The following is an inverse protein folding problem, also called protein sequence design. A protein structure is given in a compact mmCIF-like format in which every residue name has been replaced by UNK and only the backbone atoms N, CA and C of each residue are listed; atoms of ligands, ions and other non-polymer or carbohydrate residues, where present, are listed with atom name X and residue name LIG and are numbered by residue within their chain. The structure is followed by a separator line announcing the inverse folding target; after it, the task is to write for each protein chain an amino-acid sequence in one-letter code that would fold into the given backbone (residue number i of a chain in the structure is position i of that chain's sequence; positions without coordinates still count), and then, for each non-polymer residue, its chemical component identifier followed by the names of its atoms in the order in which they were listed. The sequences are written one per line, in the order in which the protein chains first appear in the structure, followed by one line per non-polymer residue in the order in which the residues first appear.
data_IF_157848439583
#
_entry.id   IF_157848439583
#
_cell.length_a   1.000
_cell.length_b   1.000
_cell.length_c   1.000
_cell.angle_alpha   90.00
_cell.angle_beta   90.00
_cell.angle_gamma   90.00
#
_symmetry.space_group_name_H-M   'P 1'
#
loop_
_entity.id
_entity.type
_entity.pdbx_description
1 polymer ?
#
# COMPACT_ATOMS: atom_id res chain seq x y z
N UNK A 1 -51.69 16.33 37.55
CA UNK A 1 -51.60 15.67 38.63
C UNK A 1 -50.30 14.96 38.85
N UNK A 2 -49.13 15.44 39.16
CA UNK A 2 -47.65 14.86 39.18
C UNK A 2 -47.40 13.53 39.28
N UNK A 3 -46.36 13.15 38.65
CA UNK A 3 -46.00 11.77 39.06
C UNK A 3 -44.30 11.82 38.52
N UNK A 4 -43.31 12.74 39.71
CA UNK A 4 -42.08 12.03 39.11
C UNK A 4 -41.39 10.94 39.39
N UNK A 5 -40.45 10.29 38.28
CA UNK A 5 -40.15 9.02 38.66
C UNK A 5 -38.65 9.02 38.51
N UNK A 6 -37.86 8.43 39.58
CA UNK A 6 -36.17 8.37 39.99
C UNK A 6 -35.66 7.75 39.17
N UNK A 7 -34.31 8.23 39.06
CA UNK A 7 -33.20 7.54 37.91
C UNK A 7 -32.52 6.75 38.96
N UNK A 8 -31.53 5.14 38.95
CA UNK A 8 -31.32 4.69 39.57
C UNK A 8 -30.05 4.46 38.00
N UNK A 9 -28.37 4.95 38.45
CA UNK A 9 -27.36 4.69 37.71
C UNK A 9 -26.90 3.91 38.85
N UNK A 10 -26.79 2.36 37.55
CA UNK A 10 -26.04 1.29 38.46
C UNK A 10 -24.73 0.95 37.77
N UNK A 11 -23.50 2.18 37.83
CA UNK A 11 -22.30 1.76 37.33
C UNK A 11 -21.65 0.10 37.33
N UNK A 12 -22.00 -0.55 36.12
CA UNK A 12 -21.25 -1.92 36.01
C UNK A 12 -19.96 -1.13 35.29
N UNK A 13 -19.07 -1.66 36.06
CA UNK A 13 -17.94 -1.46 35.55
C UNK A 13 -17.26 -2.85 34.70
N UNK A 14 -17.46 -3.58 33.41
CA UNK A 14 -16.70 -4.68 32.93
C UNK A 14 -15.26 -4.53 32.72
N UNK A 15 -14.28 -4.93 33.54
CA UNK A 15 -13.09 -5.20 33.00
C UNK A 15 -12.65 -5.85 31.95
N UNK A 16 -12.96 -5.73 30.55
CA UNK A 16 -12.80 -6.78 29.78
C UNK A 16 -11.14 -6.47 29.45
N UNK A 17 -10.46 -7.72 30.21
CA UNK A 17 -9.10 -8.60 29.27
C UNK A 17 -9.59 -8.17 27.54
N UNK A 18 -9.28 -7.81 26.91
CA UNK A 18 -9.03 -7.71 25.57
C UNK A 18 -7.83 -8.23 25.50
N UNK A 19 -7.21 -9.29 24.76
CA UNK A 19 -6.24 -9.82 24.03
C UNK A 19 -6.23 -9.45 22.92
N UNK A 20 -5.81 -7.59 22.74
CA UNK A 20 -5.58 -7.68 21.79
C UNK A 20 -4.71 -8.41 20.23
N UNK A 21 -5.28 -9.30 19.34
CA UNK A 21 -5.00 -9.19 18.26
C UNK A 21 -4.80 -8.13 17.73
N UNK A 22 -3.27 -7.50 17.44
CA UNK A 22 -3.10 -6.52 16.85
C UNK A 22 -2.79 -6.77 15.18
N UNK A 23 -4.07 -7.38 14.71
CA UNK A 23 -4.57 -7.13 13.26
C UNK A 23 -3.76 -5.53 12.89
N UNK A 24 -2.65 -5.25 12.09
CA UNK A 24 -1.98 -4.34 11.55
C UNK A 24 -3.31 -4.39 10.54
N UNK A 25 -4.33 -3.65 10.66
CA UNK A 25 -4.62 -3.11 9.12
C UNK A 25 -4.11 -2.38 8.06
N UNK A 26 -3.44 -2.68 6.76
CA UNK A 26 -3.40 -2.26 6.06
C UNK A 26 -4.06 -0.46 5.90
N UNK A 27 -3.84 0.40 6.19
CA UNK A 27 -3.79 1.42 6.68
C UNK A 27 -4.70 1.84 5.92
N UNK A 28 -5.86 2.63 6.53
CA UNK A 28 -6.93 2.63 5.65
C UNK A 28 -6.73 3.54 4.63
N UNK A 29 -6.81 3.00 3.73
CA UNK A 29 -6.32 3.00 2.26
C UNK A 29 -7.53 4.24 1.87
N UNK A 30 -7.38 5.31 1.88
CA UNK A 30 -8.22 6.56 1.60
C UNK A 30 -8.89 6.32 0.56
N UNK A 31 -10.50 6.50 0.96
CA UNK A 31 -11.51 6.21 0.06
C UNK A 31 -10.73 7.45 -1.67
N UNK A 32 -10.59 6.18 -2.74
CA UNK A 32 -10.60 6.66 -3.63
C UNK A 32 -11.05 7.92 -3.86
N UNK A 33 -10.20 8.67 -4.40
CA UNK A 33 -10.81 10.06 -4.51
C UNK A 33 -11.48 9.86 -5.84
N UNK A 34 -12.56 10.99 -5.68
CA UNK A 34 -13.38 10.88 -6.76
C UNK A 34 -12.46 11.73 -8.07
N UNK A 35 -12.57 10.80 -8.74
CA UNK A 35 -11.61 11.31 -9.98
C UNK A 35 -12.43 12.48 -10.74
N UNK A 36 -11.79 13.42 -10.72
CA UNK A 36 -12.59 14.60 -11.28
C UNK A 36 -13.17 14.73 -12.64
N UNK A 37 -12.16 13.47 -13.30
CA UNK A 37 -12.07 12.55 -15.04
C UNK A 37 -12.35 11.74 -15.11
N UNK A 38 -12.80 10.50 -15.09
CA UNK A 38 -12.78 9.50 -15.09
C UNK A 38 -12.10 8.66 -16.11
N UNK A 39 -12.26 9.84 -17.29
CA UNK A 39 -10.87 9.25 -18.86
C UNK A 39 -9.51 9.40 -18.40
N UNK A 40 -9.31 10.24 -16.92
CA UNK A 40 -7.86 10.57 -16.68
C UNK A 40 -6.91 9.13 -16.06
N UNK A 41 -7.75 8.25 -15.66
CA UNK A 41 -7.09 7.13 -15.46
C UNK A 41 -6.72 6.00 -16.25
N UNK A 42 -7.20 6.03 -17.70
CA UNK A 42 -6.88 5.20 -18.41
C UNK A 42 -5.71 5.82 -19.50
N UNK A 43 -4.51 5.01 -19.82
CA UNK A 43 -3.23 5.07 -20.55
C UNK A 43 -3.67 5.15 -22.02
N UNK A 44 -4.98 4.62 -22.25
CA UNK A 44 -4.46 4.56 -24.46
C UNK A 44 -6.48 4.97 -24.46
N UNK A 45 -6.51 5.42 -25.39
CA UNK A 45 -7.97 5.82 -26.24
C UNK A 45 -8.26 5.26 -27.65
N UNK A 46 -9.19 4.73 -28.32
CA UNK A 46 -9.33 4.75 -29.24
C UNK A 46 -10.85 5.74 -29.84
N UNK A 47 -10.15 6.29 -31.26
CA UNK A 47 -11.60 6.81 -31.62
C UNK A 47 -12.02 6.63 -32.45
N UNK A 48 -13.47 5.91 -32.20
CA UNK A 48 -14.62 5.67 -33.03
C UNK A 48 -15.51 6.97 -33.49
N UNK A 49 -15.55 7.01 -35.00
CA UNK A 49 -16.47 7.57 -35.66
C UNK A 49 -17.29 7.03 -35.61
N UNK A 50 -18.11 8.19 -36.55
CA UNK A 50 -19.54 7.27 -37.08
C UNK A 50 -19.91 6.43 -37.51
N UNK A 51 -20.76 5.28 -36.58
CA UNK A 51 -20.90 4.09 -37.22
C UNK A 51 -22.04 4.18 -38.41
N UNK A 52 -22.48 3.62 -39.89
CA UNK A 52 -23.62 3.58 -40.51
C UNK A 52 -24.29 2.53 -39.68
N UNK A 53 -24.91 2.43 -39.07
CA UNK A 53 -26.18 1.58 -37.93
C UNK A 53 -27.60 2.77 -37.68
N UNK A 54 -28.18 1.90 -38.29
CA UNK A 54 -30.00 2.30 -37.83
C UNK A 54 -30.34 2.04 -36.60
N UNK A 55 -30.07 1.01 -36.37
CA UNK A 55 -30.86 0.59 -34.73
C UNK A 55 -29.64 0.76 -34.06
N UNK A 56 -29.73 0.37 -32.72
CA UNK A 56 -28.70 0.18 -31.65
C UNK A 56 -28.55 -1.12 -31.77
N UNK A 57 -27.20 -1.54 -32.02
CA UNK A 57 -26.19 -2.61 -32.40
C UNK A 57 -24.86 -2.61 -31.37
N UNK A 58 -25.22 -3.41 -31.12
CA UNK A 58 -23.75 -4.24 -30.43
C UNK A 58 -22.43 -4.23 -31.41
N UNK A 59 -21.72 -3.58 -31.08
CA UNK A 59 -20.30 -3.21 -31.58
C UNK A 59 -19.15 -3.68 -31.40
N UNK A 60 -18.05 -4.38 -31.82
CA UNK A 60 -16.94 -4.98 -31.49
C UNK A 60 -15.93 -3.83 -32.18
N UNK A 61 -14.81 -3.71 -31.18
CA UNK A 61 -13.98 -2.48 -31.39
C UNK A 61 -12.42 -3.62 -31.49
N UNK A 62 -11.54 -4.02 -32.32
CA UNK A 62 -10.59 -4.75 -32.19
C UNK A 62 -9.59 -3.87 -31.84
N UNK A 63 -8.74 -4.42 -30.67
CA UNK A 63 -7.48 -4.33 -29.60
C UNK A 63 -6.60 -4.61 -30.05
N UNK A 64 -5.40 -3.79 -31.16
CA UNK A 64 -4.10 -4.81 -31.41
C UNK A 64 -2.62 -4.52 -30.04
N UNK A 65 -2.16 -5.53 -29.55
CA UNK A 65 -1.78 -5.44 -28.61
C UNK A 65 -1.06 -6.39 -27.94
N UNK A 66 0.44 -6.09 -27.42
CA UNK A 66 0.81 -7.76 -26.49
C UNK A 66 0.64 -7.68 -24.92
N UNK A 67 0.35 -8.79 -24.50
CA UNK A 67 0.08 -8.50 -22.77
C UNK A 67 -1.05 -8.73 -22.16
N UNK A 68 -1.39 -8.51 -21.20
CA UNK A 68 -2.85 -8.36 -20.38
C UNK A 68 -2.96 -7.48 -19.93
N UNK A 69 -4.07 -7.02 -20.38
CA UNK A 69 -4.96 -5.74 -19.81
C UNK A 69 -5.86 -5.41 -19.07
N UNK A 70 -5.84 -4.56 -18.38
CA UNK A 70 -7.01 -4.64 -16.98
C UNK A 70 -8.49 -4.69 -17.72
N UNK A 71 -9.38 -5.04 -17.66
CA UNK A 71 -10.81 -5.12 -18.35
C UNK A 71 -11.64 -4.10 -17.95
N UNK A 72 -11.27 -2.89 -17.17
CA UNK A 72 -12.04 -1.72 -16.90
C UNK A 72 -11.69 -0.86 -17.99
N UNK A 73 -12.74 -0.72 -18.84
CA UNK A 73 -13.13 -0.10 -20.02
C UNK A 73 -13.88 1.10 -19.84
N UNK A 74 -14.25 2.65 -20.22
CA UNK A 74 -14.79 3.71 -20.34
C UNK A 74 -15.26 3.85 -22.02
N UNK A 75 -16.57 4.13 -21.92
CA UNK A 75 -16.79 4.74 -23.05
C UNK A 75 -17.47 5.95 -23.40
N UNK A 76 -17.55 7.11 -23.78
CA UNK A 76 -18.18 7.93 -23.67
C UNK A 76 -18.66 8.34 -25.21
N UNK A 77 -19.77 9.06 -25.64
CA UNK A 77 -20.51 9.65 -26.62
C UNK A 77 -20.12 10.96 -26.43
N UNK A 78 -19.42 11.23 -27.70
CA UNK A 78 -19.23 12.60 -28.05
C UNK A 78 -20.51 13.89 -28.69
N UNK A 79 -21.09 13.43 -28.71
CA UNK A 79 -22.38 14.29 -28.97
C UNK A 79 -22.94 14.79 -27.29
N UNK A 80 -23.30 13.31 -26.83
CA UNK A 80 -24.11 13.57 -25.59
C UNK A 80 -23.20 13.58 -24.18
N UNK A 81 -22.01 13.43 -23.97
CA UNK A 81 -20.96 13.37 -23.21
C UNK A 81 -22.05 11.86 -22.34
N UNK A 82 -22.05 11.30 -23.00
CA UNK A 82 -22.94 10.46 -21.91
C UNK A 82 -22.01 8.71 -22.06
N UNK A 83 -21.75 8.37 -20.85
CA UNK A 83 -21.11 7.18 -20.38
C UNK A 83 -21.86 6.07 -20.76
N UNK A 84 -20.99 4.84 -21.97
CA UNK A 84 -21.65 3.77 -21.78
C UNK A 84 -21.18 2.66 -21.11
N UNK A 85 -21.51 1.49 -20.68
CA UNK A 85 -20.95 0.71 -20.11
C UNK A 85 -20.14 -0.03 -21.51
N UNK A 86 -19.36 -0.96 -21.33
CA UNK A 86 -18.49 -1.73 -22.74
C UNK A 86 -17.95 -2.82 -21.86
N UNK A 87 -17.51 -3.68 -22.45
CA UNK A 87 -16.69 -4.66 -22.03
C UNK A 87 -15.44 -4.87 -23.05
N UNK A 88 -14.44 -5.52 -22.25
CA UNK A 88 -13.46 -5.82 -22.70
C UNK A 88 -13.34 -7.31 -22.87
N UNK A 89 -13.38 -8.14 -23.65
CA UNK A 89 -13.45 -9.56 -24.48
C UNK A 89 -11.94 -9.60 -24.87
N UNK A 90 -11.44 -10.92 -24.07
CA UNK A 90 -9.92 -11.55 -24.49
C UNK A 90 -10.31 -12.72 -24.88
N UNK A 91 -9.91 -13.18 -26.15
CA UNK A 91 -10.23 -14.42 -26.54
C UNK A 91 -8.58 -15.25 -26.27
N UNK A 92 -8.13 -16.04 -25.80
CA UNK A 92 -6.92 -16.68 -26.11
C UNK A 92 -7.23 -17.91 -27.43
N UNK A 93 -6.69 -17.62 -28.41
CA UNK A 93 -6.74 -18.47 -29.63
C UNK A 93 -5.74 -19.59 -29.43
N UNK A 94 -4.47 -19.47 -28.39
CA UNK A 94 -3.90 -20.79 -28.32
C UNK A 94 -3.91 -21.17 -26.87
N UNK A 95 -3.56 -22.25 -26.69
CA UNK A 95 -3.43 -22.34 -25.27
C UNK A 95 -2.38 -22.20 -24.72
N UNK A 96 -2.02 -21.36 -24.05
CA UNK A 96 -0.40 -20.91 -23.35
C UNK A 96 -0.69 -22.60 -22.21
N UNK A 97 0.82 -22.70 -21.54
CA UNK A 97 1.23 -23.66 -21.00
C UNK A 97 0.63 -23.16 -19.68
N UNK A 98 0.09 -23.68 -19.15
CA UNK A 98 -0.27 -23.38 -17.55
C UNK A 98 0.62 -23.65 -16.72
N UNK A 99 0.75 -22.48 -15.71
CA UNK A 99 1.87 -22.53 -15.10
C UNK A 99 0.94 -22.11 -13.54
N UNK A 100 2.03 -23.18 -12.61
CA UNK A 100 1.11 -22.47 -10.89
C UNK A 100 2.20 -21.70 -10.27
N UNK A 101 1.75 -21.05 -9.40
CA UNK A 101 3.14 -19.90 -8.80
C UNK A 101 3.06 -20.14 -7.32
N UNK A 102 3.47 -20.40 -6.78
CA UNK A 102 3.70 -20.61 -5.04
C UNK A 102 4.63 -19.46 -4.72
N UNK A 103 4.32 -18.94 -3.22
CA UNK A 103 5.24 -17.83 -2.76
C UNK A 103 5.89 -18.06 -1.89
N UNK A 104 6.70 -17.42 -1.23
CA UNK A 104 7.69 -17.31 0.01
C UNK A 104 7.90 -16.18 0.38
N UNK A 105 6.81 -15.92 1.55
CA UNK A 105 6.23 -16.64 2.60
C UNK A 105 5.34 -17.27 1.64
N UNK A 106 4.82 -18.18 2.17
CA UNK A 106 3.63 -19.44 1.67
C UNK A 106 2.19 -18.33 1.65
N UNK A 107 1.64 -18.60 0.45
CA UNK A 107 0.41 -17.92 0.72
C UNK A 107 -0.58 -18.78 -0.37
N UNK A 108 -1.97 -19.07 0.54
CA UNK A 108 -2.66 -20.33 -0.09
C UNK A 108 -3.26 -19.70 -1.01
N UNK A 109 -3.45 -18.06 -1.16
CA UNK A 109 -4.18 -17.69 -2.68
C UNK A 109 -3.31 -17.32 -3.94
N UNK A 110 -1.89 -17.82 -4.06
CA UNK A 110 -1.33 -17.66 -5.13
C UNK A 110 -1.64 -17.61 -6.24
N UNK A 111 -2.89 -18.34 -6.72
CA UNK A 111 -3.43 -18.92 -7.65
C UNK A 111 -3.96 -17.48 -8.27
N UNK A 112 -4.68 -16.48 -7.70
CA UNK A 112 -4.72 -15.38 -8.53
C UNK A 112 -3.68 -14.22 -9.15
N UNK A 113 -2.46 -14.83 -8.80
CA UNK A 113 -1.23 -14.18 -9.57
C UNK A 113 -1.15 -14.85 -10.55
N UNK A 114 -1.99 -15.54 -11.43
CA UNK A 114 -2.39 -15.99 -13.05
C UNK A 114 -4.08 -15.84 -13.29
N UNK A 115 -4.61 -15.65 -12.69
CA UNK A 115 -5.94 -15.63 -12.71
C UNK A 115 -6.38 -14.73 -14.06
N UNK A 116 -5.51 -14.08 -14.70
CA UNK A 116 -5.77 -12.73 -15.61
C UNK A 116 -7.42 -11.61 -15.44
N UNK A 117 -6.87 -11.95 -13.67
CA UNK A 117 -7.63 -10.64 -13.13
C UNK A 117 -6.92 -9.87 -12.66
N UNK A 118 -7.25 -8.62 -12.99
CA UNK A 118 -6.66 -7.52 -11.95
C UNK A 118 -6.95 -6.49 -10.73
N UNK A 119 -8.29 -6.86 -10.28
CA UNK A 119 -9.40 -6.92 -9.41
C UNK A 119 -8.96 -7.23 -8.00
N UNK A 120 -7.79 -8.19 -7.52
CA UNK A 120 -7.49 -8.76 -6.76
C UNK A 120 -6.05 -9.41 -7.12
N UNK A 121 -4.98 -8.81 -5.63
CA UNK A 121 -4.06 -8.64 -5.57
C UNK A 121 -3.57 -10.10 -4.32
N UNK A 122 -1.94 -10.32 -4.27
CA UNK A 122 -1.44 -10.58 -2.77
C UNK A 122 -0.72 -9.53 -1.95
N UNK A 123 -0.96 -9.12 -1.14
CA UNK A 123 -0.56 -8.45 0.11
C UNK A 123 0.92 -8.87 0.53
N UNK A 124 1.77 -8.05 0.88
CA UNK A 124 3.03 -8.67 0.72
C UNK A 124 3.52 -7.27 1.87
N UNK A 125 2.92 -7.14 3.20
CA UNK A 125 3.70 -6.15 4.04
C UNK A 125 4.73 -6.11 4.93
N UNK A 126 5.76 -4.83 4.96
CA UNK A 126 6.51 -4.43 5.04
C UNK A 126 7.24 -5.56 6.65
N UNK A 127 8.72 -6.46 6.82
CA UNK A 127 8.37 -7.06 7.73
C UNK A 127 9.08 -6.17 8.86
N UNK A 128 8.95 -6.06 10.24
CA UNK A 128 9.58 -5.11 11.37
C UNK A 128 10.99 -5.24 11.27
N UNK A 129 11.54 -5.83 10.31
CA UNK A 129 13.11 -5.75 9.89
C UNK A 129 13.43 -6.02 8.87
N UNK A 130 14.35 -4.83 8.38
CA UNK A 130 14.98 -5.29 7.00
C UNK A 130 14.04 -4.86 6.13
N UNK A 131 14.38 -4.68 5.01
CA UNK A 131 13.92 -5.00 3.19
C UNK A 131 12.80 -5.83 3.17
N UNK A 132 11.75 -5.85 2.60
CA UNK A 132 10.57 -6.85 2.88
C UNK A 132 11.26 -7.91 1.56
N UNK A 133 11.18 -9.30 1.49
CA UNK A 133 11.78 -9.90 0.51
C UNK A 133 10.63 -11.22 0.34
N UNK A 134 9.88 -11.43 -1.06
CA UNK A 134 8.93 -12.48 -1.51
C UNK A 134 9.54 -12.86 -2.72
N UNK A 135 9.56 -14.29 -2.39
CA UNK A 135 9.85 -15.31 -3.65
C UNK A 135 8.35 -15.46 -4.77
N UNK A 136 8.70 -15.74 -6.00
CA UNK A 136 7.84 -15.98 -6.48
C UNK A 136 8.11 -17.79 -7.05
N UNK A 137 7.44 -18.97 -7.34
CA UNK A 137 8.47 -19.49 -7.76
C UNK A 137 7.17 -19.97 -9.09
N UNK A 138 7.24 -20.00 -10.23
CA UNK A 138 6.78 -20.21 -10.90
C UNK A 138 6.97 -21.36 -11.99
N UNK A 139 5.92 -22.80 -12.08
CA UNK A 139 6.55 -23.91 -12.36
C UNK A 139 5.45 -23.96 -13.73
N UNK A 140 6.02 -24.85 -14.24
CA UNK A 140 4.91 -25.56 -16.02
C UNK A 140 5.24 -26.73 -15.85
N UNK A 141 3.48 -27.89 -16.43
CA UNK A 141 4.04 -29.25 -16.61
C UNK A 141 5.06 -29.13 -18.13
N UNK A 142 5.15 -28.18 -18.67
CA UNK A 142 6.16 -27.92 -20.00
C UNK A 142 6.75 -27.04 -19.61
N UNK A 143 7.81 -27.33 -20.33
CA UNK A 143 8.89 -26.01 -21.19
C UNK A 143 7.79 -24.61 -21.63
N UNK A 144 8.27 -23.73 -21.36
CA UNK A 144 8.04 -22.71 -22.11
C UNK A 144 8.80 -21.78 -22.28
N UNK A 145 9.14 -20.91 -23.62
CA UNK A 145 9.99 -20.01 -24.06
C UNK A 145 9.64 -18.52 -24.19
N UNK A 146 10.43 -17.74 -23.13
CA UNK A 146 9.93 -16.64 -22.93
C UNK A 146 11.51 -15.88 -23.30
N UNK A 147 10.93 -14.05 -22.64
CA UNK A 147 12.03 -13.35 -22.98
C UNK A 147 11.52 -11.87 -21.81
N UNK A 148 10.65 -12.61 -21.55
CA UNK A 148 10.31 -11.52 -20.74
C UNK A 148 8.77 -11.72 -19.61
N UNK A 149 9.17 -11.09 -18.29
CA UNK A 149 8.19 -11.13 -17.50
C UNK A 149 7.86 -9.47 -17.31
N UNK A 150 5.86 -9.53 -17.51
CA UNK A 150 5.10 -8.83 -16.60
C UNK A 150 4.54 -9.04 -15.17
N UNK A 151 4.81 -7.79 -14.54
CA UNK A 151 4.50 -7.83 -12.83
C UNK A 151 3.20 -6.89 -13.39
N UNK A 152 2.83 -7.31 -12.59
CA UNK A 152 1.00 -6.55 -12.21
C UNK A 152 1.11 -6.31 -11.16
N UNK A 153 1.38 -4.89 -10.36
CA UNK A 153 0.94 -4.26 -9.59
C UNK A 153 -0.54 -3.89 -9.39
N UNK A 154 -1.03 -3.55 -7.90
CA UNK A 154 -1.77 -3.01 -8.01
C UNK A 154 -1.77 -1.53 -7.46
N UNK A 155 -2.72 -0.72 -8.05
CA UNK A 155 -2.87 0.82 -7.67
C UNK A 155 -2.19 1.63 -6.24
N UNK A 156 -1.27 2.63 -5.86
CA UNK A 156 -1.37 2.63 -4.67
C UNK A 156 0.01 1.89 -4.11
N UNK A 157 0.93 1.73 -4.63
CA UNK A 157 1.84 0.64 -4.50
C UNK A 157 3.27 1.08 -5.21
N UNK A 158 4.20 1.15 -4.46
CA UNK A 158 5.59 1.77 -4.77
C UNK A 158 6.58 0.44 -6.04
N UNK A 159 6.90 0.59 -6.90
CA UNK A 159 7.76 -0.24 -7.29
C UNK A 159 8.90 -1.13 -6.55
N UNK A 160 9.05 -2.47 -6.55
CA UNK A 160 9.59 -3.03 -5.73
C UNK A 160 10.77 -2.48 -5.94
N UNK A 161 12.04 -2.37 -4.86
CA UNK A 161 13.52 -1.86 -4.95
C UNK A 161 14.02 -2.75 -5.63
N UNK A 162 13.76 -3.96 -5.46
CA UNK A 162 15.37 -4.75 -6.85
C UNK A 162 14.06 -6.05 -7.05
N UNK A 163 14.94 -6.38 -7.97
CA UNK A 163 13.95 -7.87 -9.04
C UNK A 163 15.50 -8.63 -9.06
N UNK A 164 15.32 -10.16 -9.09
CA UNK A 164 16.16 -11.42 -9.12
C UNK A 164 15.82 -12.27 -10.18
N UNK A 165 16.35 -12.70 -11.50
CA UNK A 165 15.30 -13.78 -11.97
C UNK A 165 16.08 -15.14 -12.26
N UNK A 166 15.36 -15.91 -11.82
CA UNK A 166 16.83 -17.67 -11.59
C UNK A 166 15.48 -18.32 -12.71
N UNK A 167 16.03 -19.17 -13.57
CA UNK A 167 15.74 -20.30 -13.84
C UNK A 167 16.57 -21.72 -13.42
N UNK A 168 15.42 -22.94 -13.97
CA UNK A 168 16.43 -24.27 -13.67
C UNK A 168 16.78 -24.86 -15.66
N UNK A 169 17.62 -25.53 -15.33
CA UNK A 169 17.93 -26.05 -16.82
C UNK A 169 16.88 -27.32 -16.92
N UNK A 170 16.22 -27.51 -18.47
CA UNK A 170 15.29 -28.68 -17.90
C UNK A 170 15.96 -30.06 -17.25
N UNK A 171 15.46 -30.89 -16.53
CA UNK A 171 15.90 -31.52 -15.56
C UNK A 171 16.64 -32.28 -15.12
N UNK A 172 17.07 -30.29 -14.66
CA UNK A 172 18.33 -29.74 -13.77
C UNK A 172 17.72 -29.53 -12.33
N UNK A 173 17.65 -29.54 -11.22
CA UNK A 173 17.50 -29.15 -9.81
C UNK A 173 18.37 -27.63 -9.28
N UNK A 174 18.95 -27.34 -10.04
CA UNK A 174 20.20 -26.01 -10.03
C UNK A 174 20.02 -25.14 -10.58
N UNK A 175 19.49 -24.07 -10.38
CA UNK A 175 19.25 -22.66 -9.93
C UNK A 175 20.30 -21.97 -11.43
N UNK A 176 19.61 -21.62 -12.56
CA UNK A 176 20.80 -20.19 -12.70
C UNK A 176 20.10 -19.05 -13.08
N UNK A 177 20.90 -17.78 -12.58
CA UNK A 177 20.91 -16.58 -12.69
C UNK A 177 20.31 -16.19 -13.92
N UNK A 178 19.23 -16.02 -14.32
CA UNK A 178 18.86 -15.22 -15.78
C UNK A 178 18.70 -13.48 -15.65
N UNK A 179 18.37 -12.74 -14.44
CA UNK A 179 18.91 -11.80 -14.45
C UNK A 179 19.25 -11.48 -12.70
N UNK A 180 20.51 -10.98 -12.46
CA UNK A 180 20.83 -10.65 -11.87
C UNK A 180 20.23 -9.71 -10.89
N UNK A 181 20.30 -9.78 -9.25
CA UNK A 181 19.75 -8.89 -8.52
C UNK A 181 20.25 -7.15 -8.94
N UNK A 182 18.93 -6.31 -9.88
CA UNK A 182 19.68 -5.06 -10.25
C UNK A 182 17.91 -4.41 -9.20
N UNK A 183 18.18 -2.88 -9.96
CA UNK A 183 16.83 -1.93 -9.69
C UNK A 183 15.57 -2.50 -10.08
N UNK A 184 14.80 -2.16 -9.54
CA UNK A 184 13.28 -2.36 -10.70
C UNK A 184 12.78 -0.82 -11.18
N UNK A 185 12.98 -0.67 -12.77
CA UNK A 185 12.39 0.60 -13.33
C UNK A 185 11.24 0.41 -13.96
N UNK A 186 10.52 -0.74 -14.23
CA UNK A 186 9.50 -0.99 -13.94
C UNK A 186 8.61 -2.28 -14.41
N UNK A 187 7.81 -2.11 -14.58
CA UNK A 187 7.02 -3.16 -14.54
C UNK A 187 6.92 -4.50 -15.68
N UNK A 188 7.97 -4.03 -16.83
CA UNK A 188 8.21 -5.18 -17.62
C UNK A 188 9.63 -5.24 -18.02
N UNK A 189 10.31 -6.49 -17.45
CA UNK A 189 11.35 -6.94 -17.34
C UNK A 189 11.86 -8.09 -18.67
N UNK A 190 12.66 -7.37 -19.24
CA UNK A 190 13.22 -7.97 -20.91
C UNK A 190 14.64 -9.03 -20.48
N UNK A 191 14.87 -9.98 -20.91
CA UNK A 191 15.75 -10.86 -20.35
C UNK A 191 15.92 -11.74 -21.81
N UNK A 192 17.73 -11.69 -21.97
CA UNK A 192 17.69 -13.34 -22.67
C UNK A 192 16.70 -14.33 -23.10
N UNK A 193 16.40 -14.69 -23.93
CA UNK A 193 15.76 -15.69 -24.72
C UNK A 193 15.82 -17.26 -23.73
N UNK A 194 14.98 -17.69 -23.47
CA UNK A 194 15.00 -19.22 -22.46
C UNK A 194 14.38 -20.04 -22.36
N UNK A 195 14.24 -21.10 -22.17
CA UNK A 195 13.41 -22.14 -22.23
C UNK A 195 13.53 -23.70 -21.06
N UNK A 196 12.59 -22.77 -20.26
CA UNK A 196 12.78 -23.51 -19.27
C UNK A 196 11.27 -24.00 -18.55
N UNK A 197 10.87 -24.89 -17.81
CA UNK A 197 9.81 -25.14 -16.69
C UNK A 197 9.52 -24.83 -14.93
N UNK A 198 10.46 -23.97 -14.76
CA UNK A 198 10.99 -23.22 -13.55
C UNK A 198 11.33 -22.55 -13.67
N UNK A 199 10.67 -21.02 -13.01
CA UNK A 199 11.31 -19.64 -12.81
C UNK A 199 11.10 -19.23 -11.68
N UNK A 200 12.14 -18.16 -10.79
CA UNK A 200 12.15 -18.08 -9.80
C UNK A 200 12.24 -16.75 -9.78
N UNK A 201 11.19 -16.01 -9.56
CA UNK A 201 11.46 -14.04 -9.26
C UNK A 201 11.27 -13.85 -7.38
N UNK A 202 12.60 -13.19 -7.19
CA UNK A 202 12.89 -12.59 -6.10
C UNK A 202 12.42 -11.33 -6.05
N UNK A 203 11.68 -10.76 -5.49
CA UNK A 203 11.49 -8.81 -5.02
C UNK A 203 11.83 -8.58 -3.99
N UNK A 204 12.62 -7.47 -3.67
CA UNK A 204 12.81 -6.99 -2.58
C UNK A 204 12.05 -5.79 -2.53
N UNK A 205 11.45 -5.20 -1.32
CA UNK A 205 10.53 -4.07 -1.67
C UNK A 205 11.05 -3.49 -0.12
N UNK A 206 10.86 -1.91 0.20
CA UNK A 206 10.40 -1.41 1.17
C UNK A 206 9.18 -0.72 1.60
N UNK A 207 8.40 -0.69 0.47
CA UNK A 207 7.02 -0.42 1.13
C UNK A 207 6.29 -1.05 0.84
N UNK A 208 5.33 -1.21 1.39
CA UNK A 208 3.90 -2.28 1.37
C UNK A 208 3.41 -2.94 0.03
N UNK A 209 3.96 -3.54 -0.95
CA UNK A 209 3.62 -4.43 -1.89
C UNK A 209 2.32 -5.09 -1.92
N UNK A 210 1.50 -4.97 -3.35
CA UNK A 210 0.28 -5.71 -3.70
C UNK A 210 0.69 -6.27 -4.77
N UNK A 211 0.57 -7.62 -5.70
CA UNK A 211 0.40 -8.14 -6.49
C UNK A 211 -0.62 -8.67 -7.18
N UNK A 212 -1.11 -8.29 -8.26
CA UNK A 212 -2.09 -8.45 -8.75
C UNK A 212 -1.96 -9.78 -9.43
N UNK A 213 -0.34 -9.97 -10.73
CA UNK A 213 -0.53 -10.72 -12.15
C UNK A 213 0.92 -10.90 -11.93
N UNK A 214 1.11 -11.82 -12.20
CA UNK A 214 2.74 -12.35 -12.71
C UNK A 214 2.47 -13.45 -13.58
N UNK A 215 2.86 -12.40 -14.99
CA UNK A 215 2.79 -13.10 -16.04
C UNK A 215 4.34 -13.32 -17.17
N UNK A 216 5.16 -14.59 -17.49
CA UNK A 216 5.61 -14.79 -18.40
C UNK A 216 4.97 -14.60 -19.84
N UNK A 217 5.53 -13.49 -20.49
CA UNK A 217 5.23 -13.89 -22.02
C UNK A 217 5.89 -15.38 -23.13
N UNK A 218 5.19 -15.82 -23.22
CA UNK A 218 5.19 -16.99 -23.89
C UNK A 218 5.34 -16.75 -25.23
N UNK A 219 6.92 -17.16 -26.01
CA UNK A 219 6.64 -16.98 -27.11
C UNK A 219 5.90 -17.99 -28.07
N UNK A 220 5.45 -17.73 -29.94
CA UNK A 220 4.62 -18.77 -30.01
C UNK A 220 3.34 -18.79 -29.91
N UNK A 221 2.71 -18.06 -28.86
CA UNK A 221 1.53 -17.75 -28.33
C UNK A 221 1.15 -16.60 -29.42
N UNK A 222 0.28 -16.98 -31.27
CA UNK A 222 0.05 -15.97 -31.71
C UNK A 222 -1.49 -15.23 -30.80
N UNK A 223 -2.44 -14.59 -31.14
CA UNK A 223 -3.36 -14.24 -31.64
C UNK A 223 -4.08 -14.17 -30.45
N UNK A 224 -4.23 -13.63 -28.95
CA UNK A 224 -4.92 -12.43 -28.53
C UNK A 224 -5.93 -11.83 -29.48
N UNK A 225 -7.35 -12.32 -29.68
CA UNK A 225 -8.11 -12.00 -30.54
C UNK A 225 -8.49 -10.65 -29.00
N UNK A 226 -8.37 -9.69 -29.44
CA UNK A 226 -8.69 -8.42 -28.28
C UNK A 226 -10.20 -7.70 -28.77
N UNK A 227 -10.86 -7.52 -28.20
CA UNK A 227 -12.17 -6.64 -28.74
C UNK A 227 -12.86 -5.56 -27.57
N UNK A 228 -13.47 -4.86 -27.18
CA UNK A 228 -13.76 -3.79 -27.05
C UNK A 228 -15.92 -3.83 -27.51
N UNK A 229 -16.43 -4.45 -27.04
CA UNK A 229 -17.79 -4.45 -27.10
C UNK A 229 -18.80 -3.11 -26.19
N UNK A 230 -19.63 -2.60 -26.79
CA UNK A 230 -20.94 -1.88 -26.23
C UNK A 230 -21.73 -1.94 -27.20
N UNK A 231 -22.99 -1.45 -26.73
CA UNK A 231 -24.21 -0.66 -27.65
C UNK A 231 -24.22 0.61 -27.82
N UNK A 232 -23.82 0.41 -28.98
CA UNK A 232 -23.63 2.05 -30.67
C UNK A 232 -24.97 2.30 -30.65
N UNK A 233 -25.12 3.48 -30.70
CA UNK A 233 -26.51 4.35 -30.93
C UNK A 233 -26.31 4.78 -32.27
N UNK A 234 -27.36 4.79 -33.49
CA UNK A 234 -26.94 5.37 -34.90
C UNK A 234 -26.60 7.05 -34.47
N UNK A 235 -25.80 7.12 -35.46
CA UNK A 235 -25.33 8.60 -35.45
C UNK A 235 -24.55 9.00 -34.77
N UNK A 236 -23.73 8.15 -33.32
CA UNK A 236 -22.75 8.77 -32.77
C UNK A 236 -21.25 7.92 -32.84
N UNK A 237 -20.99 9.47 -32.53
CA UNK A 237 -19.11 9.16 -32.41
C UNK A 237 -18.71 8.84 -30.91
N UNK A 238 -17.35 7.94 -30.64
CA UNK A 238 -17.18 7.34 -29.06
C UNK A 238 -15.86 7.63 -28.84
N UNK A 239 -15.51 8.11 -27.82
CA UNK A 239 -14.17 7.67 -27.34
C UNK A 239 -13.87 6.36 -26.51
N UNK A 240 -13.00 5.55 -26.71
CA UNK A 240 -13.20 4.49 -26.00
C UNK A 240 -11.76 4.58 -25.27
N UNK A 241 -11.82 4.32 -23.53
CA UNK A 241 -10.86 4.48 -23.06
C UNK A 241 -10.28 3.42 -22.11
N UNK A 242 -9.03 2.71 -22.12
CA UNK A 242 -9.04 1.49 -21.46
C UNK A 242 -7.84 1.44 -21.32
N UNK A 243 -6.67 0.35 -20.52
CA UNK A 243 -5.58 0.14 -19.94
C UNK A 243 -5.42 1.22 -18.93
N UNK A 244 -6.47 1.39 -17.87
CA UNK A 244 -6.22 2.04 -16.50
C UNK A 244 -5.07 1.39 -15.43
N UNK A 245 -4.49 2.57 -14.70
CA UNK A 245 -3.60 2.22 -13.38
C UNK A 245 -4.54 2.46 -12.10
N UNK A 246 -5.79 3.09 -12.56
CA UNK A 246 -6.05 3.34 -11.42
C UNK A 246 -7.24 2.64 -11.42
N UNK A 247 -8.41 2.44 -9.94
CA UNK A 247 -9.65 2.07 -9.90
C UNK A 247 -10.36 3.24 -10.31
N UNK A 248 -11.21 3.24 -11.48
CA UNK A 248 -12.24 4.11 -11.63
C UNK A 248 -13.31 3.62 -10.99
N UNK A 249 -14.45 4.35 -10.36
CA UNK A 249 -15.84 3.97 -10.49
C UNK A 249 -16.77 5.03 -11.59
N UNK A 250 -17.98 4.59 -12.15
CA UNK A 250 -18.49 5.79 -13.09
C UNK A 250 -20.07 4.95 -13.00
N UNK A 251 -20.91 5.88 -13.18
CA UNK A 251 -22.20 5.41 -13.81
C UNK A 251 -22.17 5.45 -15.16
N UNK A 252 -22.47 4.37 -15.46
CA UNK A 252 -22.72 4.10 -17.07
C UNK A 252 -24.32 3.57 -17.61
N UNK A 253 -24.59 3.75 -18.24
CA UNK A 253 -25.93 3.24 -18.75
C UNK A 253 -25.81 1.66 -18.42
N UNK A 254 -27.04 1.25 -18.14
CA UNK A 254 -27.27 -0.52 -17.94
C UNK A 254 -26.91 -1.19 -19.98
N UNK A 255 -26.22 -2.14 -19.36
CA UNK A 255 -25.33 -2.72 -20.84
C UNK A 255 -26.24 -4.38 -21.26
N UNK A 256 -27.09 -4.52 -22.60
CA UNK A 256 -27.19 -5.30 -22.92
C UNK A 256 -25.89 -6.81 -22.63
N UNK A 257 -26.74 -7.79 -23.43
CA UNK A 257 -25.48 -8.90 -23.55
C UNK A 257 -24.46 -8.90 -24.07
N UNK A 258 -23.08 -8.19 -23.51
CA UNK A 258 -22.47 -7.94 -24.58
C UNK A 258 -21.15 -9.35 -24.97
N UNK A 259 -21.42 -10.04 -24.03
CA UNK A 259 -20.87 -11.37 -24.32
C UNK A 259 -21.45 -12.19 -25.59
N UNK A 260 -22.89 -12.09 -25.90
CA UNK A 260 -23.23 -12.89 -26.95
C UNK A 260 -23.02 -12.39 -28.36
N UNK A 261 -21.98 -13.40 -29.48
CA UNK A 261 -21.64 -13.40 -30.42
C UNK A 261 -22.49 -12.95 -31.28
N UNK A 262 -24.12 -13.33 -31.23
CA UNK A 262 -25.17 -12.78 -32.22
C UNK A 262 -25.01 -11.59 -32.59
N UNK A 263 -25.18 -10.99 -34.39
CA UNK A 263 -25.45 -9.90 -34.35
C UNK A 263 -24.25 -8.75 -34.21
N UNK A 264 -23.24 -9.00 -34.28
CA UNK A 264 -22.24 -8.37 -33.80
C UNK A 264 -21.91 -7.71 -35.04
N UNK A 265 -21.54 -6.26 -34.74
CA UNK A 265 -20.86 -5.29 -36.26
C UNK A 265 -19.41 -5.13 -35.68
N UNK A 266 -18.85 -5.82 -36.09
CA UNK A 266 -17.24 -5.26 -36.23
C UNK A 266 -16.85 -4.12 -37.22
N UNK A 267 -16.76 -2.95 -36.02
CA UNK A 267 -15.60 -2.08 -36.27
C UNK A 267 -14.28 -1.97 -36.81
N UNK A 268 -14.14 -2.26 -38.05
CA UNK A 268 -12.65 -2.03 -38.74
C UNK A 268 -12.13 -0.35 -39.40
N UNK A 269 -11.52 0.12 -38.63
CA UNK A 269 -11.25 1.57 -39.51
C UNK A 269 -9.42 1.53 -39.04
N UNK A 270 -9.16 2.28 -40.14
CA UNK A 270 -7.35 2.40 -40.35
C UNK A 270 -7.55 3.91 -39.08
N UNK A 271 -7.70 4.25 -38.79
CA UNK A 271 -8.40 5.40 -37.95
C UNK A 271 -8.23 4.82 -36.51
N UNK A 272 -8.82 3.87 -36.29
CA UNK A 272 -9.09 2.80 -35.47
C UNK A 272 -7.80 2.20 -34.01
N UNK A 273 -6.50 2.89 -34.73
CA UNK A 273 -4.99 2.53 -33.56
C UNK A 273 -5.61 3.25 -32.05
N UNK A 274 -5.04 2.68 -31.64
CA UNK A 274 -4.89 3.12 -29.93
C UNK A 274 -3.85 4.57 -29.82
N UNK A 275 -4.14 5.57 -29.55
CA UNK A 275 -3.33 6.31 -29.11
C UNK A 275 -2.98 6.49 -27.76
N UNK A 276 -2.26 7.26 -26.72
CA UNK A 276 -2.12 7.75 -25.65
C UNK A 276 -3.23 8.94 -25.29
N UNK A 277 -3.63 8.27 -24.68
CA UNK A 277 -4.88 9.67 -23.86
C UNK A 277 -4.15 10.69 -23.35
N UNK A 278 -4.50 11.74 -24.32
CA UNK A 278 -4.03 12.88 -23.78
C UNK A 278 -4.72 13.80 -22.44
N UNK A 279 -5.55 12.98 -22.11
CA UNK A 279 -5.80 13.23 -20.34
C UNK A 279 -5.76 12.89 -19.40
N UNK A 280 -4.57 11.34 -19.66
CA UNK A 280 -4.31 10.40 -18.64
C UNK A 280 -3.39 11.38 -17.67
N UNK A 281 -3.43 10.99 -16.68
CA UNK A 281 -2.68 11.09 -14.73
C UNK A 281 -2.62 10.03 -14.56
N UNK A 282 -0.77 9.75 -14.40
CA UNK A 282 -0.83 8.76 -13.78
C UNK A 282 -1.32 8.72 -11.96
N UNK A 283 -1.13 7.87 -11.00
CA UNK A 283 -1.62 7.76 -10.07
C UNK A 283 -0.53 8.27 -8.87
N UNK A 284 -1.32 9.18 -7.77
CA UNK A 284 -0.50 10.42 -7.24
C UNK A 284 -1.41 10.10 -6.44
N UNK A 285 -1.47 9.41 -5.37
CA UNK A 285 -2.58 9.20 -4.21
C UNK A 285 -1.96 10.43 -2.92
N UNK A 286 -1.18 11.05 -3.02
CA UNK A 286 -1.20 12.09 -1.78
C UNK A 286 -0.90 13.37 -2.64
N UNK A 287 -0.86 13.58 -3.98
CA UNK A 287 -0.86 14.72 -4.73
C UNK A 287 0.62 15.59 -4.32
N UNK A 288 1.45 15.14 -4.07
CA UNK A 288 2.68 15.44 -3.46
C UNK A 288 3.80 15.55 -5.35
N UNK A 289 3.13 15.35 -6.20
CA UNK A 289 3.49 15.12 -7.56
C UNK A 289 4.82 14.25 -8.18
N UNK A 290 4.61 13.19 -7.30
CA UNK A 290 5.65 12.02 -7.53
C UNK A 290 4.65 10.86 -7.82
N UNK A 291 4.66 10.38 -8.96
CA UNK A 291 3.60 9.14 -9.37
C UNK A 291 4.12 8.08 -8.49
N UNK A 292 2.79 7.20 -7.86
CA UNK A 292 2.95 6.42 -6.72
C UNK A 292 4.00 5.34 -7.29
N UNK A 293 4.31 5.16 -8.20
CA UNK A 293 5.23 3.85 -8.55
C UNK A 293 6.48 4.80 -8.45
N UNK A 294 7.06 5.63 -8.49
CA UNK A 294 8.34 6.31 -8.15
C UNK A 294 8.54 6.79 -6.55
N UNK A 295 6.90 7.25 -6.03
CA UNK A 295 7.05 7.57 -4.71
C UNK A 295 7.52 6.52 -3.62
N UNK A 296 8.57 7.00 -2.94
CA UNK A 296 9.27 6.63 -1.85
C UNK A 296 8.30 6.87 -0.22
N UNK A 297 7.17 7.47 -0.56
CA UNK A 297 6.32 7.81 0.70
C UNK A 297 5.26 7.74 0.12
N UNK A 298 4.60 6.79 -0.57
CA UNK A 298 3.31 6.18 -1.34
C UNK A 298 2.13 7.20 -0.90
N UNK A 299 1.70 7.63 0.56
CA UNK A 299 0.50 8.26 0.59
C UNK A 299 0.88 8.86 2.20
N UNK A 300 1.93 9.68 1.70
CA UNK A 300 2.31 10.89 2.78
C UNK A 300 3.24 11.94 1.94
N UNK A 301 2.93 12.85 1.95
CA UNK A 301 3.15 13.83 0.61
C UNK A 301 4.90 14.52 1.17
N UNK A 302 5.73 14.18 0.42
CA UNK A 302 7.05 14.20 0.18
C UNK A 302 7.62 14.84 -0.91
N UNK A 303 7.50 15.32 -1.90
CA UNK A 303 8.03 16.19 -3.01
C UNK A 303 9.30 16.12 -3.03
N UNK A 304 10.03 16.27 -1.94
CA UNK A 304 11.83 16.22 -2.62
C UNK A 304 11.93 14.62 -2.14
N UNK A 305 11.21 13.90 -1.80
CA UNK A 305 11.74 12.54 -1.86
C UNK A 305 12.83 11.52 -1.20
N UNK A 306 13.22 12.96 -0.15
CA UNK A 306 14.36 12.75 0.77
C UNK A 306 14.34 11.17 1.57
N UNK A 307 15.70 10.20 1.38
CA UNK A 307 15.65 8.82 2.13
C UNK A 307 17.16 9.06 2.36
N UNK A 308 17.53 9.25 3.77
CA UNK A 308 18.53 9.48 4.35
C UNK A 308 19.78 8.28 4.35
N UNK A 309 19.01 7.28 4.51
CA UNK A 309 19.46 6.11 5.03
C UNK A 309 19.60 4.98 3.36
N UNK A 310 19.06 5.82 2.78
CA UNK A 310 18.82 4.79 1.38
C UNK A 310 18.11 3.49 1.09
N UNK A 311 17.34 3.51 2.42
CA UNK A 311 16.70 2.21 2.28
C UNK A 311 15.52 1.91 1.54
N UNK A 312 14.59 3.09 1.04
CA UNK A 312 13.91 2.96 -0.58
C UNK A 312 12.34 3.22 0.25
N UNK A 313 12.82 3.73 1.41
CA UNK A 313 11.55 4.44 2.34
C UNK A 313 12.04 6.16 2.45
N UNK A 314 10.56 7.18 1.89
CA UNK A 314 11.39 8.45 2.52
C UNK A 314 11.09 8.71 3.84
N UNK A 315 11.94 9.16 4.46
CA UNK A 315 11.84 10.14 5.78
C UNK A 315 11.15 10.27 6.10
N UNK A 316 9.84 10.73 5.74
CA UNK A 316 8.49 11.23 5.49
C UNK A 316 7.55 10.41 6.44
N UNK A 317 7.43 9.02 5.81
CA UNK A 317 7.00 7.81 6.10
C UNK A 317 8.24 7.23 6.76
N UNK A 318 9.50 7.21 7.25
CA UNK A 318 10.04 5.92 7.66
C UNK A 318 9.92 6.19 9.51
N UNK A 319 10.44 5.18 9.91
CA UNK A 319 10.38 4.75 11.07
C UNK A 319 11.66 4.09 11.18
N UNK A 320 12.93 4.56 11.84
CA UNK A 320 14.20 3.99 11.21
C UNK A 320 14.68 3.12 12.47
N UNK A 321 14.05 3.12 13.95
CA UNK A 321 14.70 2.53 14.92
C UNK A 321 13.39 1.47 15.58
N UNK A 322 12.14 1.74 14.46
CA UNK A 322 10.85 0.48 14.49
C UNK A 322 10.46 0.26 16.03
N UNK A 323 10.33 1.85 16.62
CA UNK A 323 9.34 1.75 17.56
C UNK A 323 8.30 1.78 17.74
N UNK A 324 7.30 2.16 16.22
CA UNK A 324 5.97 2.48 15.86
C UNK A 324 5.42 3.72 15.64
N UNK A 325 6.61 4.93 15.69
CA UNK A 325 6.40 6.31 15.53
C UNK A 325 7.34 6.30 14.27
N UNK A 326 6.85 6.95 13.40
CA UNK A 326 7.40 7.54 12.01
C UNK A 326 8.75 8.71 11.92
N UNK A 327 9.83 8.59 11.88
CA UNK A 327 10.91 9.88 12.33
C UNK A 327 10.61 11.52 12.61
N UNK A 328 9.34 11.90 11.93
CA UNK A 328 9.20 13.25 11.68
C UNK A 328 8.25 13.45 13.04
N UNK A 329 7.43 12.51 13.62
CA UNK A 329 6.56 12.34 15.12
C UNK A 329 7.62 11.29 16.39
N UNK A 330 8.64 11.12 16.10
CA UNK A 330 9.67 10.00 16.91
C UNK A 330 10.22 11.74 17.61
N UNK A 331 10.31 11.37 18.68
CA UNK A 331 11.19 12.00 19.67
C UNK A 331 12.93 11.80 20.29
N UNK A 332 12.92 10.48 19.12
CA UNK A 332 14.33 10.00 19.46
C UNK A 332 14.38 8.80 18.09
N UNK A 333 14.13 9.52 16.99
CA UNK A 333 14.35 8.78 15.81
C UNK A 333 14.96 8.01 15.51
N UNK A 334 16.17 7.28 16.22
CA UNK A 334 17.54 6.98 16.19
C UNK A 334 17.55 5.50 17.23
N UNK A 335 16.91 5.60 18.41
CA UNK A 335 16.14 4.71 19.55
C UNK A 335 15.51 5.15 20.13
N UNK A 336 15.14 3.37 20.39
CA UNK A 336 13.45 2.85 20.41
C UNK A 336 12.80 3.16 21.34
N UNK A 337 11.69 4.36 21.71
CA UNK A 337 11.45 4.66 22.69
C UNK A 337 10.00 4.61 22.64
N UNK A 338 8.83 3.47 22.65
CA UNK A 338 7.85 3.08 22.61
C UNK A 338 6.82 4.26 23.13
N UNK A 339 7.44 4.83 24.66
CA UNK A 339 6.77 5.69 25.49
C UNK A 339 6.79 6.95 25.23
N UNK A 340 7.78 6.95 24.20
CA UNK A 340 7.59 9.00 23.49
C UNK A 340 7.91 9.97 24.65
N UNK A 341 8.87 8.94 26.06
CA UNK A 341 8.91 10.04 27.23
C UNK A 341 9.91 10.85 26.84
N UNK A 342 9.43 12.48 27.42
CA UNK A 342 10.55 13.60 27.23
C UNK A 342 9.85 14.55 28.82
N UNK A 343 11.16 14.12 29.47
CA UNK A 343 10.53 14.23 31.04
C UNK A 343 10.49 15.93 30.83
N UNK A 344 11.53 16.90 30.26
CA UNK A 344 12.19 18.38 30.54
C UNK A 344 10.94 19.12 29.37
N UNK A 345 10.17 18.36 28.24
CA UNK A 345 8.95 19.13 27.04
C UNK A 345 10.25 19.68 26.46
N UNK A 346 11.35 19.26 25.81
CA UNK A 346 12.16 20.09 24.87
C UNK A 346 12.13 19.48 23.28
N UNK A 347 11.68 18.30 23.59
CA UNK A 347 11.02 17.45 22.24
C UNK A 347 12.35 16.71 21.83
N UNK A 348 13.48 16.31 22.93
CA UNK A 348 13.96 15.63 22.62
C UNK A 348 13.58 14.12 23.44
N UNK A 349 13.52 12.95 23.20
CA UNK A 349 13.18 11.71 24.14
C UNK A 349 13.80 11.16 25.47
N UNK A 350 13.74 11.42 26.56
CA UNK A 350 14.37 10.88 27.33
C UNK A 350 15.71 9.55 27.49
N UNK A 351 15.49 8.72 26.29
CA UNK A 351 16.32 7.69 25.41
C UNK A 351 17.58 8.58 25.20
N UNK A 352 17.53 9.30 24.12
CA UNK A 352 18.43 9.64 23.18
C UNK A 352 18.77 10.90 23.68
N UNK A 353 18.34 11.97 24.74
CA UNK A 353 18.97 13.09 25.17
C UNK A 353 20.30 12.92 26.33
N UNK A 354 21.06 13.47 25.49
CA UNK A 354 22.32 13.39 26.57
C UNK A 354 22.67 14.64 27.09
N UNK A 355 21.81 15.46 27.35
CA UNK A 355 21.81 16.59 28.33
C UNK A 355 20.16 17.23 28.85
N UNK A 356 20.09 16.36 29.44
CA UNK A 356 18.68 16.34 30.65
C UNK A 356 18.94 17.57 31.25
N UNK A 357 18.19 19.06 30.64
CA UNK A 357 17.82 19.47 30.84
C UNK A 357 16.65 20.34 32.55
N UNK A 358 16.53 19.17 33.15
CA UNK A 358 16.20 19.47 34.10
C UNK A 358 16.78 20.30 35.31
N UNK A 359 16.03 20.84 35.90
CA UNK A 359 16.84 21.98 36.83
C UNK A 359 17.36 21.70 37.54
N UNK A 360 17.14 20.33 38.12
CA UNK A 360 17.89 19.94 39.38
C UNK A 360 19.84 19.35 38.80
N UNK A 361 19.52 19.00 37.41
CA UNK A 361 20.75 18.54 35.89
C UNK A 361 21.53 19.92 35.71
N UNK A 362 21.04 20.73 35.69
CA UNK A 362 21.16 22.23 35.40
C UNK A 362 22.25 22.62 36.48
N UNK A 363 21.68 22.35 37.93
CA UNK A 363 21.99 22.66 38.81
C UNK A 363 22.42 21.97 39.85
N UNK A 364 23.33 21.12 39.64
CA UNK A 364 23.83 20.13 40.48
C UNK A 364 23.82 20.34 42.03
N UNK A 365 23.72 21.67 41.96
CA UNK A 365 23.69 22.09 43.77
C UNK A 365 22.57 21.91 44.63
N UNK A 366 21.69 21.95 43.48
CA UNK A 366 19.99 21.84 44.14
C UNK A 366 19.29 20.39 45.32
N UNK A 367 19.97 19.36 44.76
CA UNK A 367 19.93 18.78 45.73
C UNK A 367 20.71 18.32 46.72
N UNK A 368 22.06 18.94 47.15
CA UNK A 368 22.31 19.07 48.32
C UNK A 368 22.13 20.18 49.10
N UNK A 369 21.55 21.56 48.64
CA UNK A 369 21.08 22.41 49.41
C UNK A 369 19.27 22.18 49.92
N UNK A 370 18.59 21.11 49.13
CA UNK A 370 17.31 19.84 49.61
C UNK A 370 18.19 19.24 50.93
N UNK A 371 18.89 18.70 50.77
CA UNK A 371 19.20 17.23 52.02
C UNK A 371 20.37 18.58 53.20
N UNK A 372 20.90 19.58 52.83
CA UNK A 372 21.28 20.62 53.76
C UNK A 372 20.23 21.12 54.90
N UNK A 373 19.32 21.51 53.75
CA UNK A 373 17.74 21.71 54.90
C UNK A 373 17.60 21.01 55.48
N UNK A 374 16.87 19.47 54.98
CA UNK A 374 16.53 18.59 55.78
C UNK A 374 17.40 18.18 57.00
N UNK A 375 18.68 18.14 56.70
CA UNK A 375 19.66 18.28 57.74
C UNK A 375 19.69 19.22 58.97
N UNK A 376 19.65 20.67 58.62
CA UNK A 376 19.57 21.61 59.36
C UNK A 376 17.95 21.61 60.41
N UNK A 377 16.97 21.47 59.43
CA UNK A 377 15.48 20.78 59.99
C UNK A 377 15.70 20.32 61.39
N UNK A 378 15.96 18.70 60.80
CA UNK A 378 16.71 17.78 62.06
C UNK A 378 17.36 18.16 63.37
N UNK A 379 18.18 18.73 62.93
CA UNK A 379 19.16 19.31 64.05
C UNK A 379 18.05 20.71 65.06
N UNK A 380 17.37 21.38 64.41
CA UNK A 380 16.81 22.00 65.12
C UNK A 380 15.62 21.62 65.67
N UNK A 381 14.98 20.17 65.58
CA UNK A 381 14.17 19.27 66.19
C UNK A 381 14.85 18.74 66.98
N UNK A 382 16.36 18.45 66.51
CA UNK A 382 16.60 17.50 68.44
C UNK A 382 16.98 18.77 69.30
N UNK A 383 17.24 19.95 69.01
CA UNK A 383 17.96 21.33 69.62
C UNK A 383 16.06 21.76 70.87
N UNK A 384 15.27 21.54 70.18
CA UNK A 384 14.03 22.16 70.81
C UNK A 384 13.48 20.57 71.46
N UNK A 385 13.83 19.07 70.83
CA UNK A 385 13.09 18.56 71.86
C UNK A 385 13.97 17.97 73.55
N UNK A 386 15.54 18.31 73.35
CA UNK A 386 17.00 18.65 74.10
C UNK A 386 16.67 19.92 75.11
N UNK A 387 16.00 20.60 74.77
CA UNK A 387 15.51 22.19 75.76
C UNK A 387 14.34 21.88 76.40
N UNK A 388 13.02 21.04 75.39
CA UNK A 388 11.67 20.56 75.92
C UNK A 388 12.24 19.89 77.27
N UNK A 389 12.86 19.00 77.30
CA UNK A 389 13.11 17.99 78.06
C UNK A 389 13.78 18.56 79.94
N UNK A 390 13.68 19.76 79.97
CA UNK A 390 13.79 20.26 81.07
C UNK A 390 12.28 20.81 82.05
N UNK A 391 11.41 20.08 81.92
CA UNK A 391 9.92 20.36 82.44
C UNK A 391 10.29 19.87 83.96
N UNK A 392 10.40 20.48 84.92
CA UNK A 392 10.50 19.95 86.38
C UNK A 392 9.51 18.81 86.84
N UNK A 393 9.82 17.97 87.09
CA UNK A 393 8.35 16.74 87.62
C UNK A 393 7.89 17.98 88.96
N UNK A 394 6.58 17.64 88.85
CA UNK A 394 5.77 18.39 90.19
C UNK A 394 5.53 17.32 90.94
N UNK A 395 6.80 17.21 92.03
CA UNK A 395 6.44 16.59 93.23
C UNK A 395 5.29 16.41 93.60
N UNK A 396 4.13 15.61 93.46
CA UNK A 396 3.46 15.00 94.08
C UNK A 396 3.37 14.52 95.23
N UNK A 397 2.35 15.71 96.42
CA UNK A 397 2.38 15.99 97.76
C UNK A 397 0.98 14.62 98.21
N UNK A 398 1.91 13.89 99.17
CA UNK A 398 1.33 12.80 99.82
C UNK A 398 -0.02 13.76 100.73
N UNK A 399 -1.20 13.41 100.51
CA UNK A 399 -2.47 13.59 101.00
C UNK A 399 -2.90 12.11 102.04
N UNK A 400 -2.09 11.61 103.43
CA UNK A 400 -2.83 11.02 104.19
C UNK A 400 -4.00 11.63 105.07
N UNK A 401 -5.22 11.70 104.60
CA UNK A 401 -6.00 11.90 105.76
C UNK A 401 -7.56 11.75 105.31
#
# INVERSE_FOLDING_TARGET
MKKISSYILSSLVMVSFALGNYTVHAQDMGEAGEVERPESAFREMIVVEKIDIKVPTVVSVPIYGEGLINQSVLIRERETDRLVGGLLNQSITSNPVPVSITTIPANSNSYILRDELFDQGLDFPVPSEGDGVVVFEVRSGQPITTSQLNLYLDQYVALPRTIEIQTAELGSMITKTLVAKKALVGTSINFPEVTSNYFKVILTYAQPLRVNEISFVQKGITDNQRDIRFLAQPDQAYDIYYNPDQSVIFDATEIGNLRDDRDIFVYVNELSVPVDNPYYKPADVDDDGVVDLLDNCVSVSNSDQVDVDRNGRGDMCDDWDRDGFINTQDNCPTEPNLNQSDADADGVGDVCDGEESRFTESNPWVPWVGMGTAVVAILILFILVARGTNVPLKKEENLNE
#
